data_IF_401638623729
#
_entry.id   IF_401638623729
#
_cell.length_a   1.000
_cell.length_b   1.000
_cell.length_c   1.000
_cell.angle_alpha   90.00
_cell.angle_beta   90.00
_cell.angle_gamma   90.00
#
_symmetry.space_group_name_H-M   'P 1'
#
loop_
_entity.id
_entity.type
_entity.pdbx_description
1 polymer ?
#
# COMPACT_ATOMS: atom_id res chain seq x y z
N UNK A 1 16.44 1.47 -3.62
CA UNK A 1 15.44 0.75 -4.46
C UNK A 1 15.65 0.96 -5.72
N UNK A 2 16.93 0.27 -6.03
CA UNK A 2 17.07 -0.10 -7.77
C UNK A 2 16.96 -1.94 -8.24
N UNK A 3 15.94 -2.48 -7.86
CA UNK A 3 16.00 -3.92 -7.93
C UNK A 3 15.04 -4.41 -9.46
N UNK A 4 13.93 -4.91 -9.38
CA UNK A 4 13.28 -5.31 -9.94
C UNK A 4 13.01 -3.94 -10.79
N UNK A 5 12.47 -3.09 -10.58
CA UNK A 5 11.91 -1.80 -11.23
C UNK A 5 13.16 -1.47 -12.32
N UNK A 6 14.28 -2.02 -12.27
CA UNK A 6 15.00 -1.46 -13.66
C UNK A 6 15.50 -2.95 -14.72
N UNK A 7 15.36 -3.91 -14.37
CA UNK A 7 15.53 -5.04 -14.99
C UNK A 7 14.87 -5.32 -16.19
N UNK A 8 15.13 -5.97 -17.30
CA UNK A 8 14.37 -5.99 -18.54
C UNK A 8 13.42 -7.15 -18.17
N UNK A 9 12.26 -7.26 -18.52
CA UNK A 9 11.02 -7.99 -18.66
C UNK A 9 11.52 -9.14 -18.84
N UNK A 10 11.84 -9.19 -19.50
CA UNK A 10 12.62 -10.71 -20.54
C UNK A 10 13.48 -11.52 -19.78
N UNK A 11 14.16 -11.16 -18.79
CA UNK A 11 15.01 -11.45 -17.82
C UNK A 11 14.03 -11.80 -16.68
N UNK A 12 13.55 -11.44 -16.11
CA UNK A 12 12.31 -11.44 -14.84
C UNK A 12 11.34 -12.67 -15.33
N UNK A 13 10.79 -12.70 -16.62
CA UNK A 13 9.94 -13.59 -17.29
C UNK A 13 10.64 -14.78 -17.15
N UNK A 14 11.82 -15.39 -17.86
CA UNK A 14 12.83 -16.26 -17.75
C UNK A 14 12.90 -16.87 -16.26
N UNK A 15 13.25 -16.13 -15.61
CA UNK A 15 13.37 -16.43 -13.76
C UNK A 15 12.00 -16.85 -13.64
N UNK A 16 10.83 -16.13 -13.64
CA UNK A 16 9.46 -16.46 -12.86
C UNK A 16 9.25 -17.74 -13.52
N UNK A 17 8.99 -18.09 -14.54
CA UNK A 17 8.69 -18.89 -15.70
C UNK A 17 9.47 -20.31 -15.42
N UNK A 18 11.06 -20.41 -14.85
CA UNK A 18 11.66 -21.48 -14.61
C UNK A 18 11.38 -21.87 -12.89
N UNK A 19 11.07 -21.15 -12.30
CA UNK A 19 10.14 -21.03 -10.84
C UNK A 19 11.73 -21.69 -9.71
N UNK A 20 12.88 -21.17 -10.64
CA UNK A 20 14.20 -20.91 -10.09
C UNK A 20 14.78 -20.35 -8.49
N UNK A 21 12.98 -19.57 -8.15
CA UNK A 21 13.30 -19.14 -6.55
C UNK A 21 12.30 -19.88 -5.70
N UNK A 22 11.84 -20.97 -6.33
CA UNK A 22 11.28 -21.94 -5.39
C UNK A 22 12.17 -22.41 -4.31
N UNK A 23 13.44 -23.29 -4.68
CA UNK A 23 13.86 -23.64 -3.75
C UNK A 23 15.02 -23.24 -2.73
N UNK A 24 14.68 -22.01 -3.54
CA UNK A 24 15.23 -20.68 -2.23
C UNK A 24 14.06 -19.74 -1.51
N UNK A 25 12.73 -20.73 -1.16
CA UNK A 25 11.45 -20.38 -0.84
C UNK A 25 11.89 -19.85 0.80
N UNK A 26 12.87 -20.60 1.77
CA UNK A 26 13.13 -20.24 2.71
C UNK A 26 13.80 -18.82 3.54
N UNK A 27 15.08 -18.77 2.26
CA UNK A 27 15.53 -17.46 1.97
C UNK A 27 14.34 -16.08 1.69
N UNK A 28 13.63 -16.69 0.69
CA UNK A 28 12.49 -15.77 0.25
C UNK A 28 11.90 -15.00 1.61
N UNK A 29 11.20 -16.19 2.12
CA UNK A 29 10.52 -15.94 3.47
C UNK A 29 11.17 -14.73 4.17
N UNK A 30 12.41 -15.47 4.79
CA UNK A 30 13.03 -15.05 5.94
C UNK A 30 13.53 -13.55 5.32
N UNK A 31 13.82 -13.17 4.32
CA UNK A 31 13.84 -11.74 3.64
C UNK A 31 12.53 -11.36 3.85
N UNK A 32 11.91 -11.49 3.57
CA UNK A 32 9.93 -10.86 3.98
C UNK A 32 9.86 -10.78 4.54
N UNK A 33 10.16 -11.84 6.24
CA UNK A 33 9.77 -11.19 7.64
C UNK A 33 10.74 -10.64 7.96
N UNK A 34 12.03 -9.97 7.30
CA UNK A 34 12.68 -8.99 7.93
C UNK A 34 12.49 -7.66 6.94
N UNK A 35 12.19 -7.45 5.85
CA UNK A 35 11.58 -6.26 5.57
C UNK A 35 9.76 -5.98 6.10
N UNK A 36 9.56 -6.82 6.35
CA UNK A 36 7.64 -6.75 7.33
C UNK A 36 8.22 -5.90 8.37
N UNK A 37 9.21 -5.87 9.06
CA UNK A 37 9.35 -5.02 10.24
C UNK A 37 9.51 -3.92 10.27
N UNK A 38 9.25 -3.13 8.97
CA UNK A 38 9.79 -1.87 8.49
C UNK A 38 7.76 -1.44 8.24
N UNK A 39 7.21 -2.60 8.02
CA UNK A 39 5.63 -1.69 7.87
C UNK A 39 4.97 -1.91 8.93
N UNK A 40 5.18 -3.11 9.78
CA UNK A 40 4.28 -2.73 11.27
C UNK A 40 4.59 -2.06 11.98
N UNK A 41 4.03 -1.88 13.36
CA UNK A 41 4.13 -1.27 14.31
C UNK A 41 5.16 -1.86 15.04
N UNK A 42 4.30 -3.34 15.71
CA UNK A 42 5.73 -3.89 16.48
C UNK A 42 5.40 -5.31 15.46
N UNK A 43 6.74 -5.77 15.55
CA UNK A 43 7.80 -6.66 15.08
C UNK A 43 7.43 -7.84 15.59
N UNK A 44 7.23 -8.03 17.08
CA UNK A 44 6.87 -9.31 16.93
C UNK A 44 5.59 -9.63 16.90
N UNK A 45 4.72 -9.28 16.33
CA UNK A 45 3.86 -9.66 15.97
C UNK A 45 3.87 -10.47 14.43
N UNK A 46 4.77 -10.44 13.80
CA UNK A 46 4.73 -10.86 12.71
C UNK A 46 5.22 -12.82 12.84
N UNK A 47 4.18 -12.93 12.38
CA UNK A 47 4.13 -14.75 11.91
C UNK A 47 4.66 -15.55 11.25
N UNK A 48 5.30 -15.93 11.00
CA UNK A 48 5.76 -17.53 9.68
C UNK A 48 4.31 -17.50 8.64
N UNK A 49 2.94 -17.75 9.31
CA UNK A 49 2.00 -17.69 8.50
C UNK A 49 1.57 -16.49 7.74
N UNK A 50 1.97 -15.63 8.41
CA UNK A 50 1.25 -14.35 7.67
C UNK A 50 2.65 -13.81 6.00
N UNK A 51 3.88 -14.23 6.94
CA UNK A 51 5.17 -14.34 5.90
C UNK A 51 4.93 -15.40 4.72
N UNK A 52 4.38 -16.59 5.00
CA UNK A 52 3.85 -17.77 4.07
C UNK A 52 3.09 -17.35 3.11
N UNK A 53 1.17 -16.38 3.12
CA UNK A 53 0.62 -15.71 3.05
C UNK A 53 1.09 -14.89 1.82
N UNK A 54 2.23 -13.83 2.51
CA UNK A 54 2.71 -12.78 1.79
C UNK A 54 3.61 -13.03 0.18
N UNK A 55 4.35 -13.91 0.61
CA UNK A 55 4.86 -14.51 -0.60
C UNK A 55 4.48 -15.47 -1.07
N UNK A 56 3.25 -16.03 -0.60
CA UNK A 56 2.96 -17.24 -1.65
C UNK A 56 2.33 -17.43 -2.97
N UNK A 57 1.71 -15.99 -3.32
CA UNK A 57 1.85 -15.51 -5.05
C UNK A 57 3.14 -15.58 -5.94
N UNK A 58 3.81 -15.31 -5.18
CA UNK A 58 5.15 -15.22 -5.76
C UNK A 58 6.18 -16.81 -6.05
N UNK A 59 6.08 -17.02 -5.10
CA UNK A 59 6.49 -18.28 -5.05
C UNK A 59 5.47 -19.73 -5.73
N UNK A 60 4.35 -19.72 -5.96
CA UNK A 60 3.33 -20.64 -6.11
C UNK A 60 2.84 -19.82 -7.50
N UNK A 61 2.63 -19.03 -8.04
CA UNK A 61 2.00 -19.01 -9.09
C UNK A 61 2.74 -18.29 -10.33
N UNK A 62 2.32 -18.41 -11.89
CA UNK A 62 3.43 -18.13 -12.82
C UNK A 62 3.07 -16.73 -13.37
N UNK A 63 4.42 -15.87 -13.48
CA UNK A 63 4.08 -14.69 -13.34
C UNK A 63 3.48 -13.49 -12.43
N UNK A 64 3.67 -13.71 -11.52
CA UNK A 64 3.73 -12.90 -10.24
C UNK A 64 4.47 -11.90 -10.02
N UNK A 65 5.61 -13.10 -10.32
CA UNK A 65 6.65 -12.00 -9.91
C UNK A 65 7.31 -10.97 -10.95
N UNK A 66 6.65 -11.14 -12.84
CA UNK A 66 6.32 -10.45 -13.62
C UNK A 66 5.83 -9.40 -13.44
N UNK A 67 4.80 -9.47 -13.03
CA UNK A 67 3.66 -9.07 -13.00
C UNK A 67 4.19 -7.37 -11.60
N UNK A 68 4.74 -8.13 -10.57
CA UNK A 68 4.88 -7.14 -10.24
C UNK A 68 6.28 -6.19 -9.91
N UNK A 69 7.00 -6.70 -10.72
CA UNK A 69 8.16 -6.01 -11.87
C UNK A 69 7.68 -5.26 -12.70
N UNK A 70 6.38 -5.29 -13.32
CA UNK A 70 5.83 -4.59 -14.14
C UNK A 70 5.25 -3.36 -13.66
N UNK A 71 4.45 -3.58 -12.09
CA UNK A 71 3.85 -2.39 -11.58
C UNK A 71 5.05 -1.64 -10.74
N UNK A 72 6.35 -2.05 -10.71
CA UNK A 72 7.45 -1.46 -10.12
C UNK A 72 8.13 -0.28 -11.40
N UNK A 73 8.21 -1.12 -12.39
CA UNK A 73 8.63 -0.34 -13.25
C UNK A 73 7.77 0.91 -14.13
N UNK A 74 6.44 0.95 -14.20
CA UNK A 74 5.41 1.73 -14.22
C UNK A 74 5.33 3.07 -12.83
N UNK A 75 5.67 2.38 -11.54
CA UNK A 75 5.91 3.55 -10.59
C UNK A 75 6.43 4.32 -11.06
N UNK A 76 8.19 3.67 -11.28
CA UNK A 76 9.39 4.29 -11.30
C UNK A 76 9.08 5.42 -12.29
N UNK A 77 8.58 5.15 -13.22
CA UNK A 77 8.64 5.77 -14.21
C UNK A 77 7.50 7.06 -14.11
N UNK A 78 6.28 7.03 -13.53
CA UNK A 78 5.53 7.84 -12.88
C UNK A 78 6.15 8.87 -11.89
N UNK A 79 6.80 8.26 -11.06
CA UNK A 79 7.76 8.77 -10.35
C UNK A 79 8.59 10.23 -10.76
N UNK A 80 9.15 9.75 -11.73
CA UNK A 80 10.20 10.01 -12.79
C UNK A 80 9.78 11.53 -13.22
N UNK A 81 8.45 10.85 -14.32
CA UNK A 81 7.78 12.16 -14.63
C UNK A 81 7.22 13.06 -13.58
N UNK A 82 7.39 12.93 -12.90
CA UNK A 82 6.35 13.85 -11.40
C UNK A 82 7.28 15.85 -11.89
N UNK A 83 8.52 15.49 -11.95
CA UNK A 83 9.18 16.48 -12.14
C UNK A 83 9.49 16.96 -13.74
N UNK A 84 8.53 16.17 -14.79
CA UNK A 84 8.56 16.99 -16.57
C UNK A 84 6.91 17.58 -16.14
N UNK A 85 7.08 18.15 -17.02
CA UNK A 85 5.90 19.58 -17.71
C UNK A 85 4.98 18.35 -18.63
N UNK A 86 5.52 17.03 -18.84
CA UNK A 86 4.40 16.11 -19.61
C UNK A 86 3.07 15.30 -18.88
N UNK A 87 1.67 14.97 -19.08
CA UNK A 87 0.79 14.67 -18.59
C UNK A 87 1.54 13.23 -17.75
N UNK A 88 1.02 13.16 -16.46
CA UNK A 88 1.29 11.53 -16.38
C UNK A 88 0.10 10.97 -15.22
N UNK A 89 0.60 10.16 -14.70
CA UNK A 89 -1.11 9.93 -13.96
C UNK A 89 -0.95 10.52 -12.51
N UNK A 90 -0.08 10.73 -12.16
CA UNK A 90 -0.03 11.43 -10.56
C UNK A 90 -0.24 13.06 -10.53
N UNK A 91 0.40 13.52 -11.88
CA UNK A 91 -0.18 14.63 -11.33
C UNK A 91 -1.78 14.68 -11.52
N UNK A 92 -2.77 13.83 -12.68
CA UNK A 92 -3.91 13.56 -13.05
C UNK A 92 -4.72 13.46 -11.86
N UNK A 93 -4.25 12.29 -11.20
CA UNK A 93 -4.96 12.06 -10.19
C UNK A 93 -4.71 12.77 -8.56
N UNK A 94 -3.70 13.36 -8.07
CA UNK A 94 -3.63 14.84 -7.54
C UNK A 94 -4.65 15.84 -8.32
N UNK A 95 -4.60 16.62 -9.23
CA UNK A 95 -5.43 17.71 -9.89
C UNK A 95 -7.16 17.35 -9.52
N UNK A 96 -7.29 16.19 -9.96
CA UNK A 96 -8.59 15.50 -10.06
C UNK A 96 -9.26 15.17 -8.87
N UNK A 97 -8.46 15.26 -7.21
CA UNK A 97 -8.55 15.04 -5.42
C UNK A 97 -9.97 16.13 -5.61
N UNK A 98 -9.81 17.33 -5.94
CA UNK A 98 -10.39 18.29 -5.60
C UNK A 98 -12.14 17.97 -6.01
N UNK A 99 -12.25 16.62 -6.61
CA UNK A 99 -13.83 16.93 -7.59
C UNK A 99 -14.15 15.51 -7.12
N UNK A 100 -13.89 15.42 -6.06
CA UNK A 100 -14.45 14.06 -5.39
C UNK A 100 -15.39 14.55 -4.09
N UNK A 101 -16.37 14.77 -4.56
CA UNK A 101 -17.40 15.22 -3.81
C UNK A 101 -17.92 13.75 -2.42
N UNK A 102 -17.74 13.05 -2.96
CA UNK A 102 -18.22 11.86 -1.68
C UNK A 102 -17.65 12.50 -0.47
N UNK A 103 -18.39 12.03 0.75
CA UNK A 103 -17.92 11.79 2.00
C UNK A 103 -16.57 10.65 1.80
N UNK A 104 -15.31 10.92 2.98
CA UNK A 104 -14.08 10.22 2.33
C UNK A 104 -13.40 10.19 3.92
N UNK A 105 -13.40 9.11 4.43
CA UNK A 105 -12.14 8.74 5.57
C UNK A 105 -10.57 8.14 5.06
N UNK A 106 -9.97 9.29 5.37
CA UNK A 106 -8.39 8.79 5.30
C UNK A 106 -7.69 8.64 7.12
N UNK A 107 -7.18 7.06 6.32
CA UNK A 107 -6.78 6.50 7.94
C UNK A 107 -4.82 6.82 7.61
N UNK A 108 -4.38 7.05 8.85
CA UNK A 108 -2.92 6.56 8.56
C UNK A 108 -2.39 5.83 9.63
N UNK A 109 -1.45 4.99 9.61
CA UNK A 109 -0.96 4.50 10.73
C UNK A 109 0.04 5.95 11.58
N UNK A 110 0.22 5.85 12.67
CA UNK A 110 1.06 6.90 13.08
C UNK A 110 2.58 6.44 13.30
N UNK A 111 2.59 5.51 13.23
CA UNK A 111 4.38 5.07 13.40
C UNK A 111 4.49 4.27 11.72
N UNK A 112 3.75 4.77 10.70
CA UNK A 112 3.93 4.27 9.00
C UNK A 112 5.52 4.90 8.40
N UNK A 113 6.33 4.18 8.50
CA UNK A 113 8.17 4.61 8.41
C UNK A 113 7.93 4.98 6.96
N UNK A 114 7.42 4.25 6.19
CA UNK A 114 7.39 4.34 4.81
C UNK A 114 6.71 5.72 4.24
N UNK A 115 5.37 6.47 4.70
CA UNK A 115 5.08 7.35 4.27
C UNK A 115 4.53 8.30 6.04
N UNK A 116 4.88 8.99 5.84
CA UNK A 116 4.83 9.39 7.21
C UNK A 116 3.36 10.48 7.39
N UNK A 117 3.31 10.59 8.65
CA UNK A 117 1.32 11.25 8.59
C UNK A 117 1.67 12.12 7.84
N UNK A 118 2.45 13.28 7.99
CA UNK A 118 2.03 14.44 7.38
C UNK A 118 1.79 14.24 5.46
N UNK A 119 2.04 13.39 5.32
CA UNK A 119 1.74 12.96 3.62
C UNK A 119 0.01 12.35 3.35
N UNK A 120 -0.31 11.75 4.83
CA UNK A 120 -1.88 11.83 4.81
C UNK A 120 -2.44 13.13 5.37
N UNK A 121 -1.70 14.03 5.75
CA UNK A 121 -2.45 15.34 6.11
C UNK A 121 -2.72 16.18 4.53
N UNK A 122 -1.77 16.09 4.04
CA UNK A 122 -1.66 16.07 2.29
C UNK A 122 -2.36 15.74 1.55
N UNK A 123 -3.14 15.06 1.79
CA UNK A 123 -3.74 14.35 1.15
C UNK A 123 -5.04 14.82 1.74
N UNK A 124 -5.55 14.63 2.86
CA UNK A 124 -6.61 15.18 3.22
C UNK A 124 -6.68 16.47 2.80
N UNK A 125 -6.24 17.74 2.74
CA UNK A 125 -6.17 19.03 2.47
C UNK A 125 -6.54 19.26 0.96
N UNK A 126 -6.51 18.18 0.32
CA UNK A 126 -6.81 17.67 -0.90
C UNK A 126 -8.09 17.42 -1.08
N UNK A 127 -8.71 16.63 -0.65
CA UNK A 127 -10.03 16.05 -0.71
C UNK A 127 -11.23 17.20 0.02
N UNK A 128 -12.72 17.61 -0.36
CA UNK A 128 -13.21 18.30 0.22
C UNK A 128 -14.45 18.14 1.27
N UNK A 129 -14.37 16.94 1.28
CA UNK A 129 -15.33 16.21 2.11
C UNK A 129 -14.29 15.38 2.87
N UNK A 130 -13.20 15.45 3.29
CA UNK A 130 -12.35 14.38 3.95
C UNK A 130 -12.43 14.43 5.15
N UNK A 131 -12.42 13.10 5.98
CA UNK A 131 -12.23 13.09 7.68
C UNK A 131 -10.87 12.52 7.54
N UNK A 132 -9.97 12.94 8.55
CA UNK A 132 -8.79 12.43 8.69
C UNK A 132 -8.30 12.06 10.06
N UNK A 133 -7.84 10.56 10.30
CA UNK A 133 -7.83 9.91 11.73
C UNK A 133 -6.33 9.41 11.35
N UNK A 134 -5.41 9.77 12.53
CA UNK A 134 -4.00 8.90 12.61
C UNK A 134 -4.65 7.54 13.54
N UNK A 135 -3.71 6.94 13.43
CA UNK A 135 -4.44 5.40 14.19
C UNK A 135 -3.26 4.76 14.74
N UNK A 136 -3.17 5.26 16.11
CA UNK A 136 -2.04 5.51 17.31
C UNK A 136 -1.45 4.08 17.07
N UNK A 137 -0.24 3.47 17.98
CA UNK A 137 0.52 2.02 17.73
C UNK A 137 0.39 1.32 16.20
N UNK A 138 0.03 2.34 15.14
CA UNK A 138 -0.48 1.08 13.72
C UNK A 138 0.98 2.11 12.77
N UNK A 139 1.53 0.56 11.84
CA UNK A 139 2.28 1.10 11.10
C UNK A 139 1.56 1.58 9.58
N UNK A 140 2.48 1.40 8.39
CA UNK A 140 2.24 1.14 7.26
C UNK A 140 0.69 0.25 6.65
N UNK A 141 1.21 -0.59 7.10
CA UNK A 141 0.03 -1.73 6.85
C UNK A 141 -0.82 -2.02 8.47
N UNK A 142 -1.71 -0.69 8.47
CA UNK A 142 -2.62 -0.59 9.41
C UNK A 142 -3.86 -1.36 9.35
N UNK A 143 -3.95 -2.00 8.17
CA UNK A 143 -5.44 -2.95 8.06
C UNK A 143 -4.73 -4.31 8.23
N UNK A 144 -3.72 -4.84 8.15
CA UNK A 144 -3.18 -6.55 8.53
C UNK A 144 -3.05 -6.36 9.87
N UNK A 145 -2.04 -5.01 10.50
CA UNK A 145 -1.23 -5.65 11.60
C UNK A 145 -2.22 -4.93 12.50
N UNK A 146 -3.30 -3.57 12.60
CA UNK A 146 -4.02 -3.13 13.20
C UNK A 146 -5.60 -3.41 13.00
N UNK A 147 -6.32 -4.50 12.71
CA UNK A 147 -7.63 -4.14 12.08
C UNK A 147 -8.48 -4.12 13.06
N UNK A 148 -8.94 -3.79 14.41
CA UNK A 148 -9.53 -3.24 15.21
C UNK A 148 -9.64 -2.27 15.53
N UNK A 149 -9.01 -1.09 15.57
CA UNK A 149 -8.44 0.22 15.72
C UNK A 149 -9.16 0.56 13.83
N UNK A 150 -8.65 0.20 12.92
CA UNK A 150 -8.81 0.40 11.60
C UNK A 150 -10.31 0.58 11.20
N UNK A 151 -11.32 -1.08 11.43
CA UNK A 151 -12.72 -1.20 11.27
C UNK A 151 -13.60 -0.13 12.44
N UNK A 152 -13.15 -0.62 13.49
CA UNK A 152 -14.02 0.83 14.71
C UNK A 152 -14.22 1.99 13.51
N UNK A 153 -13.26 2.73 12.89
CA UNK A 153 -13.14 4.10 12.71
C UNK A 153 -13.86 4.13 11.32
N UNK A 154 -13.78 2.50 10.25
CA UNK A 154 -14.58 2.97 9.32
C UNK A 154 -15.85 2.48 9.57
N UNK A 155 -16.34 1.92 10.76
CA UNK A 155 -17.71 1.85 11.09
C UNK A 155 -18.66 2.71 12.11
N UNK A 156 -18.06 4.02 12.21
CA UNK A 156 -18.12 5.50 13.05
C UNK A 156 -18.36 5.96 12.01
N UNK A 157 -17.37 6.20 10.89
CA UNK A 157 -17.11 7.19 9.50
C UNK A 157 -19.02 6.32 8.94
N UNK A 158 -18.92 5.17 8.53
CA UNK A 158 -20.23 4.85 8.00
C UNK A 158 -21.58 5.37 8.44
N UNK A 159 -21.65 5.05 10.48
CA UNK A 159 -22.56 5.79 11.20
C UNK A 159 -22.92 6.97 11.03
N UNK A 160 -21.63 8.38 10.81
CA UNK A 160 -22.22 9.53 10.82
C UNK A 160 -22.23 9.97 9.43
N UNK A 161 -22.13 9.11 8.44
CA UNK A 161 -22.13 9.69 6.73
C UNK A 161 -24.11 9.02 7.04
N UNK A 162 -24.01 8.03 7.21
CA UNK A 162 -26.02 7.57 7.37
C UNK A 162 -26.61 8.87 7.85
N UNK A 163 -26.45 8.79 8.92
CA UNK A 163 -27.21 10.61 9.89
C UNK A 163 -26.83 11.27 9.10
N UNK A 164 -25.91 11.59 8.06
CA UNK A 164 -25.66 13.21 7.63
C UNK A 164 -26.65 12.64 6.13
N UNK A 165 -27.06 11.96 5.69
CA UNK A 165 -27.83 11.21 4.24
C UNK A 165 -29.12 11.40 5.14
N UNK A 166 -29.41 11.58 6.26
CA UNK A 166 -31.40 11.03 6.35
C UNK A 166 -31.56 11.89 7.90
N UNK A 167 -31.29 13.15 8.18
CA UNK A 167 -31.31 13.94 9.16
C UNK A 167 -33.03 14.36 9.52
N UNK A 168 -33.29 12.81 10.05
CA UNK A 168 -34.81 12.56 10.14
C UNK A 168 -35.09 11.80 11.28
N UNK A 169 -34.27 11.18 11.51
CA UNK A 169 -34.14 10.01 12.87
C UNK A 169 -33.36 10.57 14.02
#
# INVERSE_FOLDING_TARGET
>A
MHGLAVLPLTWVKWVDRSRLIKPLSPLVRGLTGFFRREVVADPNTITPEEVYWITYPYLEMPNAIVKYAEDLQIALQEIKAIESPQPNLIRQIRESLSTLTHPTLVLWGEQDNWFPPHHGEKLHSHLPNAQFQTLPHCGHDAAGSCPKPVTQAILDFLQSAAIASNPEV
#
